data_IF_002829152697
#
_entry.id   IF_002829152697
#
_cell.length_a   1.000
_cell.length_b   1.000
_cell.length_c   1.000
_cell.angle_alpha   90.00
_cell.angle_beta   90.00
_cell.angle_gamma   90.00
#
_symmetry.space_group_name_H-M   'P 1'
#
loop_
_entity.id
_entity.type
_entity.pdbx_description
1 polymer ?
#
# COMPACT_ATOMS: atom_id res chain seq x y z
N UNK A 1 -1.70 7.52 -4.22
CA UNK A 1 -2.16 7.10 -6.08
C UNK A 1 -3.29 8.11 -6.46
N UNK A 2 -3.08 8.75 -7.28
CA UNK A 2 -3.85 10.26 -7.54
C UNK A 2 -4.64 9.27 -9.32
N UNK A 3 -5.73 9.11 -8.52
CA UNK A 3 -7.09 8.70 -9.50
C UNK A 3 -8.22 8.98 -9.92
N UNK A 4 -8.16 10.76 -9.31
CA UNK A 4 -9.23 11.69 -9.61
C UNK A 4 -8.50 13.15 -9.33
N UNK A 5 -9.06 13.56 -10.03
CA UNK A 5 -8.84 15.00 -10.91
C UNK A 5 -9.47 16.12 -9.73
N UNK A 6 -10.74 15.38 -8.76
CA UNK A 6 -11.30 16.23 -7.76
C UNK A 6 -10.76 15.98 -6.02
N UNK A 7 -10.10 16.66 -5.48
CA UNK A 7 -8.96 16.17 -4.57
C UNK A 7 -10.43 16.11 -2.91
N UNK A 8 -11.45 16.72 -3.37
CA UNK A 8 -12.38 16.42 -2.09
C UNK A 8 -13.12 15.02 -2.59
N UNK A 9 -13.47 14.80 -3.57
CA UNK A 9 -14.32 13.66 -3.72
C UNK A 9 -12.80 12.24 -3.69
N UNK A 10 -11.91 12.53 -3.66
CA UNK A 10 -10.38 11.45 -3.90
C UNK A 10 -10.31 11.26 -2.06
N UNK A 11 -10.20 12.53 -1.36
CA UNK A 11 -10.27 12.75 -0.16
C UNK A 11 -11.91 11.71 0.85
N UNK A 12 -12.36 11.92 0.49
CA UNK A 12 -13.26 11.05 1.19
C UNK A 12 -13.80 9.90 0.62
N UNK A 13 -13.43 9.37 -1.04
CA UNK A 13 -13.02 7.98 -0.96
C UNK A 13 -12.14 7.16 -0.24
N UNK A 14 -11.24 7.89 -0.10
CA UNK A 14 -10.01 7.19 0.58
C UNK A 14 -10.17 6.89 1.83
N UNK A 15 -10.94 8.16 2.45
CA UNK A 15 -11.10 7.87 4.06
C UNK A 15 -12.36 7.20 4.26
N UNK A 16 -13.25 6.35 3.38
CA UNK A 16 -14.06 5.62 3.56
C UNK A 16 -13.82 4.45 3.83
N UNK A 17 -12.79 4.04 2.45
CA UNK A 17 -12.48 2.52 2.16
C UNK A 17 -11.43 2.12 3.29
N UNK A 18 -10.60 3.59 3.97
CA UNK A 18 -9.51 3.23 4.98
C UNK A 18 -10.42 2.46 6.42
N UNK A 19 -11.55 3.39 6.61
CA UNK A 19 -12.47 3.24 7.61
C UNK A 19 -13.09 2.25 7.76
N UNK A 20 -13.26 1.79 6.48
CA UNK A 20 -13.88 0.14 6.32
C UNK A 20 -13.08 -0.85 6.45
N UNK A 21 -11.86 -1.10 6.03
CA UNK A 21 -10.36 -1.98 6.06
C UNK A 21 -10.24 -1.90 7.10
N UNK A 22 -9.54 -0.59 8.29
CA UNK A 22 -9.35 -0.47 9.54
C UNK A 22 -10.50 -1.36 10.13
N UNK A 23 -11.90 -1.01 10.50
CA UNK A 23 -12.56 -1.92 11.04
C UNK A 23 -12.87 -3.36 11.04
N UNK A 24 -12.03 -3.98 9.46
CA UNK A 24 -12.32 -5.49 9.36
C UNK A 24 -10.75 -5.94 10.00
N UNK A 25 -10.04 -5.34 9.95
CA UNK A 25 -8.79 -5.86 10.61
C UNK A 25 -8.76 -5.34 12.25
N UNK A 26 -10.10 -5.00 12.70
CA UNK A 26 -10.11 -4.74 14.24
C UNK A 26 -9.43 -3.73 14.88
N UNK A 27 -9.14 -2.58 13.60
CA UNK A 27 -8.43 -1.87 14.16
C UNK A 27 -9.10 -0.11 14.34
N UNK A 28 -9.93 0.19 15.01
CA UNK A 28 -11.04 0.72 15.32
C UNK A 28 -10.62 2.23 15.81
N UNK A 29 -9.51 2.29 16.26
CA UNK A 29 -8.59 3.36 16.50
C UNK A 29 -8.39 4.20 14.86
N UNK A 30 -8.03 3.34 14.19
CA UNK A 30 -7.56 4.07 12.96
C UNK A 30 -8.69 4.44 11.95
N UNK A 31 -9.79 3.15 12.31
CA UNK A 31 -10.64 3.50 11.34
C UNK A 31 -11.67 4.90 12.33
N UNK A 32 -11.68 5.37 13.33
CA UNK A 32 -12.20 6.48 13.62
C UNK A 32 -11.64 7.64 13.32
N UNK A 33 -10.38 7.59 12.92
CA UNK A 33 -9.47 8.82 12.46
C UNK A 33 -10.00 8.86 11.24
N UNK A 34 -9.78 7.80 10.59
CA UNK A 34 -10.15 8.30 9.08
C UNK A 34 -12.03 9.08 8.54
N UNK A 35 -12.61 8.37 9.18
CA UNK A 35 -13.78 8.89 9.78
C UNK A 35 -14.01 10.63 10.44
N UNK A 36 -13.39 10.90 11.22
CA UNK A 36 -12.97 12.29 11.36
C UNK A 36 -12.70 13.44 10.43
N UNK A 37 -12.06 12.95 9.34
CA UNK A 37 -11.51 13.56 8.26
C UNK A 37 -12.80 14.23 7.87
N UNK A 38 -13.91 13.34 7.26
CA UNK A 38 -15.01 13.57 6.61
C UNK A 38 -15.99 14.29 7.23
N UNK A 39 -16.14 14.04 8.55
CA UNK A 39 -17.23 14.71 9.45
C UNK A 39 -16.93 15.00 10.84
N UNK A 40 -17.58 15.74 11.39
CA UNK A 40 -17.29 15.74 13.09
C UNK A 40 -18.25 15.73 13.74
N UNK A 41 -19.16 15.39 13.51
CA UNK A 41 -20.42 14.92 13.85
C UNK A 41 -20.20 13.30 14.36
N UNK A 42 -19.97 12.85 15.09
CA UNK A 42 -19.74 11.62 15.99
C UNK A 42 -20.37 10.73 15.79
N UNK A 43 -21.93 11.05 16.12
CA UNK A 43 -23.06 10.16 15.97
C UNK A 43 -23.37 9.66 14.73
N UNK A 44 -23.21 10.42 13.61
CA UNK A 44 -23.25 10.38 12.00
C UNK A 44 -22.66 9.49 11.40
N UNK A 45 -21.35 9.27 11.82
CA UNK A 45 -20.17 8.53 11.54
C UNK A 45 -20.54 7.28 12.23
N UNK A 46 -20.51 7.03 13.07
CA UNK A 46 -20.95 5.36 13.43
C UNK A 46 -22.19 4.55 13.26
N UNK A 47 -23.07 5.56 12.58
CA UNK A 47 -24.43 5.03 11.63
C UNK A 47 -23.45 4.82 10.18
N UNK A 48 -23.05 5.76 9.96
CA UNK A 48 -22.18 5.50 8.18
C UNK A 48 -21.29 4.70 7.99
N UNK A 49 -20.46 4.15 9.43
CA UNK A 49 -19.55 2.63 9.08
C UNK A 49 -20.47 1.81 9.65
N UNK A 50 -21.27 1.39 10.30
CA UNK A 50 -22.43 0.73 10.41
C UNK A 50 -23.48 0.28 8.81
N UNK A 51 -23.54 1.03 8.49
CA UNK A 51 -24.07 0.55 6.90
C UNK A 51 -23.16 0.61 5.91
N UNK A 52 -22.10 0.83 5.79
CA UNK A 52 -20.91 0.68 4.62
C UNK A 52 -20.68 -0.99 5.86
N UNK A 53 -20.93 -1.34 6.50
CA UNK A 53 -20.16 -2.52 6.71
C UNK A 53 -20.94 -3.77 6.78
N UNK A 54 -22.44 -2.95 6.44
CA UNK A 54 -23.78 -4.40 6.46
C UNK A 54 -23.45 -4.36 4.91
N UNK A 55 -23.53 -3.41 4.02
CA UNK A 55 -23.34 -3.59 2.25
C UNK A 55 -21.89 -3.73 1.67
N UNK A 56 -20.72 -4.12 2.83
CA UNK A 56 -19.61 -4.35 2.40
C UNK A 56 -19.80 -5.78 1.27
N UNK A 57 -20.96 -6.58 1.62
CA UNK A 57 -21.13 -7.56 0.22
C UNK A 57 -21.66 -7.17 -0.84
N UNK A 58 -22.23 -6.32 -1.08
CA UNK A 58 -22.73 -5.34 -2.21
C UNK A 58 -22.10 -5.30 -3.17
N UNK A 59 -20.84 -4.68 -2.70
CA UNK A 59 -19.80 -3.80 -3.35
C UNK A 59 -18.75 -4.34 -3.36
N UNK A 60 -17.73 -5.48 -2.54
CA UNK A 60 -16.62 -5.58 -2.72
C UNK A 60 -16.08 -5.76 -3.51
N UNK A 61 -16.98 -7.04 -4.40
CA UNK A 61 -16.65 -8.05 -5.67
C UNK A 61 -16.26 -6.68 -6.60
N UNK A 62 -17.64 -5.20 -6.65
CA UNK A 62 -17.71 -4.52 -7.51
C UNK A 62 -16.92 -3.55 -7.90
N UNK A 63 -17.14 -2.83 -9.11
CA UNK A 63 -16.19 -1.85 -9.39
C UNK A 63 -16.25 -0.62 -8.40
N UNK A 64 -15.18 0.75 -8.68
CA UNK A 64 -14.97 1.52 -8.01
C UNK A 64 -16.53 2.71 -8.40
N UNK A 65 -17.52 2.53 -9.01
CA UNK A 65 -18.46 2.97 -9.59
C UNK A 65 -19.63 2.42 -8.77
N UNK A 66 -19.81 0.82 -8.83
CA UNK A 66 -20.32 0.24 -7.47
C UNK A 66 -20.50 0.52 -6.07
N UNK A 67 -19.30 0.80 -5.73
CA UNK A 67 -19.11 1.48 -4.39
C UNK A 67 -19.03 2.90 -4.17
N UNK A 68 -19.36 4.10 -5.41
CA UNK A 68 -19.30 5.35 -5.84
C UNK A 68 -21.24 5.69 -5.59
N UNK A 69 -21.46 4.67 -6.40
CA UNK A 69 -23.14 4.56 -7.04
C UNK A 69 -23.61 4.15 -4.86
N UNK A 70 -23.14 3.06 -4.54
CA UNK A 70 -23.43 2.90 -3.16
C UNK A 70 -23.64 3.84 -1.96
N UNK A 71 -22.32 4.47 -2.07
CA UNK A 71 -22.29 5.93 -1.16
C UNK A 71 -23.20 6.99 -1.35
N UNK A 72 -23.52 7.05 -2.75
CA UNK A 72 -24.48 8.06 -3.29
C UNK A 72 -25.73 8.29 -3.10
N UNK A 73 -26.01 6.86 -3.61
CA UNK A 73 -27.86 6.93 -3.50
C UNK A 73 -28.04 5.74 -2.49
N UNK A 74 -27.54 5.14 -1.77
CA UNK A 74 -28.32 4.53 -0.55
C UNK A 74 -27.80 4.96 0.57
N UNK A 75 -26.70 5.33 0.67
CA UNK A 75 -26.14 5.99 1.98
C UNK A 75 -26.37 7.62 2.03
N UNK A 76 -26.21 8.24 1.23
CA UNK A 76 -26.44 9.83 0.67
C UNK A 76 -25.53 10.69 0.99
N UNK A 77 -24.30 10.13 1.01
CA UNK A 77 -23.20 10.21 1.32
C UNK A 77 -23.01 12.20 0.30
N UNK A 78 -22.40 13.00 0.99
CA UNK A 78 -22.31 13.86 -0.04
C UNK A 78 -20.82 14.13 -0.90
N UNK A 79 -21.07 13.33 -2.02
CA UNK A 79 -19.33 12.75 -2.65
C UNK A 79 -19.67 13.95 -4.01
N UNK A 80 -18.44 14.89 -4.74
CA UNK A 80 -18.38 15.74 -5.07
C UNK A 80 -18.93 14.61 -6.77
N UNK A 81 -19.95 15.18 -8.16
CA UNK A 81 -19.96 14.36 -8.73
C UNK A 81 -19.06 14.20 -9.91
N UNK A 82 -18.91 12.45 -10.32
CA UNK A 82 -17.84 12.28 -11.45
C UNK A 82 -18.59 13.06 -12.99
N UNK A 83 -17.87 14.17 -13.33
CA UNK A 83 -17.99 14.65 -14.41
C UNK A 83 -17.03 14.27 -15.81
N UNK A 84 -15.90 14.09 -15.55
CA UNK A 84 -14.80 13.60 -16.56
C UNK A 84 -15.28 12.10 -16.75
N UNK A 85 -14.70 11.93 -17.78
CA UNK A 85 -15.00 10.68 -18.87
C UNK A 85 -14.06 9.95 -18.30
N UNK A 86 -12.49 10.48 -18.42
CA UNK A 86 -11.70 9.94 -17.71
C UNK A 86 -11.61 9.00 -16.22
N UNK A 87 -12.09 9.98 -15.81
CA UNK A 87 -12.64 9.64 -14.37
C UNK A 87 -13.79 8.31 -14.14
N UNK A 88 -14.57 8.67 -14.77
CA UNK A 88 -15.93 7.42 -14.56
C UNK A 88 -15.01 6.69 -15.16
N UNK A 89 -14.18 6.42 -16.44
CA UNK A 89 -13.35 5.33 -17.30
C UNK A 89 -12.88 4.52 -16.01
N UNK A 90 -12.06 4.90 -15.40
CA UNK A 90 -11.26 5.00 -14.09
C UNK A 90 -12.14 3.78 -12.82
N UNK A 91 -13.09 4.23 -12.78
CA UNK A 91 -13.99 3.98 -11.84
C UNK A 91 -14.48 2.86 -12.24
N UNK A 92 -14.97 2.54 -13.47
CA UNK A 92 -16.00 1.53 -14.28
C UNK A 92 -14.69 0.15 -14.45
N UNK A 93 -13.34 0.69 -14.60
CA UNK A 93 -12.46 -0.63 -14.76
C UNK A 93 -11.85 -0.90 -13.77
N UNK A 94 -11.74 -0.39 -12.62
CA UNK A 94 -10.97 -0.55 -10.94
C UNK A 94 -12.14 -0.96 -10.37
N UNK A 95 -11.50 -2.65 -9.62
CA UNK A 95 -12.50 -3.04 -8.08
C UNK A 95 -12.74 -1.96 -6.71
N UNK A 96 -13.49 -1.98 -6.00
CA UNK A 96 -13.32 -1.92 -4.96
C UNK A 96 -12.14 -2.32 -4.16
N UNK A 97 -11.70 -3.38 -4.33
CA UNK A 97 -10.47 -4.85 -3.75
C UNK A 97 -9.03 -3.54 -4.65
N UNK A 98 -9.35 -3.49 -5.59
CA UNK A 98 -7.61 -2.64 -6.16
C UNK A 98 -7.92 -1.48 -5.25
N UNK A 99 -8.86 -0.56 -5.12
CA UNK A 99 -8.44 0.55 -4.63
C UNK A 99 -8.34 0.09 -3.05
N UNK A 100 -8.73 -1.09 -2.40
CA UNK A 100 -8.83 -1.06 -0.99
C UNK A 100 -7.68 -1.07 -0.72
N UNK A 101 -6.53 -2.41 -1.74
CA UNK A 101 -5.48 -2.62 -1.76
C UNK A 101 -4.15 -1.79 -1.64
N UNK A 102 -4.93 -0.44 -2.81
CA UNK A 102 -4.09 0.54 -3.00
C UNK A 102 -3.86 1.48 -2.06
N UNK A 103 -4.52 1.70 -1.30
CA UNK A 103 -5.12 2.38 0.46
C UNK A 103 -4.64 1.82 1.67
N UNK A 104 -4.66 0.45 1.21
CA UNK A 104 -4.21 -0.34 2.61
C UNK A 104 -2.69 -0.27 2.53
N UNK A 105 -1.79 -0.02 1.33
CA UNK A 105 0.01 -0.33 1.52
C UNK A 105 0.03 0.70 0.91
N UNK A 106 -0.85 1.91 0.37
CA UNK A 106 -0.29 3.44 0.27
C UNK A 106 0.28 4.03 1.80
N UNK A 107 -0.38 3.77 2.33
CA UNK A 107 -0.66 4.07 4.15
C UNK A 107 -0.03 3.61 5.16
N UNK A 108 0.98 1.75 4.87
CA UNK A 108 1.32 1.55 5.76
C UNK A 108 3.07 2.20 5.65
N UNK A 109 2.92 3.34 6.67
CA UNK A 109 4.16 4.15 6.53
C UNK A 109 5.11 3.21 7.19
N UNK A 110 4.53 2.40 8.19
CA UNK A 110 5.66 1.59 8.54
C UNK A 110 6.42 0.32 8.34
N UNK A 111 5.62 -0.17 7.50
CA UNK A 111 6.48 -1.63 6.39
C UNK A 111 6.77 -1.11 4.97
N UNK A 112 6.39 -0.47 4.21
CA UNK A 112 7.36 0.24 2.91
C UNK A 112 7.93 1.77 3.38
N UNK A 113 9.30 1.25 3.64
CA UNK A 113 9.93 2.84 3.61
C UNK A 113 11.10 2.43 2.35
N UNK A 114 11.60 3.72 2.12
CA UNK A 114 12.84 4.20 1.58
C UNK A 114 13.81 3.99 2.42
N UNK A 115 14.65 3.42 1.89
CA UNK A 115 16.08 3.05 1.99
C UNK A 115 16.45 4.38 3.34
N UNK A 116 16.67 5.44 2.41
CA UNK A 116 16.98 6.28 3.02
C UNK A 116 15.94 6.89 4.49
N UNK A 117 14.44 6.30 4.40
CA UNK A 117 13.77 6.83 5.79
C UNK A 117 14.07 5.80 6.86
N UNK A 118 14.85 4.20 6.59
CA UNK A 118 15.34 3.21 7.77
C UNK A 118 16.14 3.68 8.12
N UNK A 119 16.79 5.09 7.79
CA UNK A 119 18.25 5.26 8.60
C UNK A 119 18.04 5.19 10.47
N UNK A 120 18.58 4.41 10.87
CA UNK A 120 18.49 4.43 12.50
C UNK A 120 17.64 3.17 12.87
N UNK A 121 16.68 2.63 12.22
CA UNK A 121 15.96 1.40 12.66
C UNK A 121 16.60 0.14 12.26
N UNK A 122 16.04 -0.53 13.14
CA UNK A 122 15.93 -2.03 12.93
C UNK A 122 15.14 -2.92 13.07
N UNK A 123 15.02 -4.06 11.94
CA UNK A 123 13.64 -4.84 11.94
C UNK A 123 14.12 -6.55 12.41
N UNK A 124 12.89 -6.98 13.01
CA UNK A 124 13.02 -8.53 12.94
C UNK A 124 12.86 -9.27 11.64
N UNK A 125 12.64 -8.49 10.25
CA UNK A 125 12.80 -9.14 9.07
C UNK A 125 12.66 -8.06 8.24
N UNK A 126 13.37 -8.34 7.18
CA UNK A 126 13.76 -7.33 6.21
C UNK A 126 13.28 -7.61 4.85
N UNK A 127 12.92 -7.21 3.76
CA UNK A 127 12.52 -7.00 2.46
C UNK A 127 12.88 -6.35 1.88
N UNK A 128 13.90 -6.55 0.94
CA UNK A 128 14.71 -5.61 -0.21
C UNK A 128 14.56 -6.13 -1.80
N UNK A 129 13.67 -5.26 -2.65
CA UNK A 129 13.14 -5.35 -3.75
C UNK A 129 14.08 -4.79 -4.74
N UNK A 130 15.02 -5.44 -5.24
CA UNK A 130 16.47 -4.86 -6.53
C UNK A 130 15.38 -4.37 -7.45
N UNK A 131 16.17 -3.68 -8.31
CA UNK A 131 15.41 -2.59 -9.46
C UNK A 131 15.95 -3.93 -10.52
N UNK A 132 17.09 -4.31 -10.75
CA UNK A 132 17.81 -5.47 -11.87
C UNK A 132 18.71 -6.41 -11.15
N UNK A 133 18.88 -7.47 -12.27
CA UNK A 133 19.74 -8.53 -11.38
C UNK A 133 21.03 -7.61 -11.15
N UNK A 134 21.95 -6.96 -11.97
CA UNK A 134 23.18 -6.48 -11.27
C UNK A 134 23.24 -5.59 -10.12
N UNK A 135 22.05 -5.28 -9.37
CA UNK A 135 22.36 -4.66 -8.39
C UNK A 135 22.68 -5.71 -7.10
N UNK A 136 22.41 -6.74 -7.25
CA UNK A 136 23.20 -8.15 -7.02
C UNK A 136 24.57 -7.82 -6.13
N UNK A 137 25.05 -7.18 -7.29
CA UNK A 137 26.67 -7.57 -6.96
C UNK A 137 26.86 -6.48 -5.67
N UNK A 138 26.14 -5.80 -4.92
CA UNK A 138 26.41 -5.08 -3.36
C UNK A 138 26.56 -6.31 -2.35
N UNK A 139 26.22 -7.59 -3.07
CA UNK A 139 26.33 -9.30 -1.78
C UNK A 139 27.55 -9.57 -2.26
N UNK A 140 28.07 -9.25 -3.49
CA UNK A 140 29.12 -10.40 -4.53
C UNK A 140 30.39 -9.68 -3.72
N UNK A 141 29.99 -8.58 -4.86
CA UNK A 141 31.56 -7.78 -4.86
C UNK A 141 31.66 -6.23 -4.39
N UNK A 142 31.36 -5.91 -2.88
CA UNK A 142 30.82 -4.60 -2.23
C UNK A 142 31.63 -4.07 -2.59
N UNK A 143 31.40 -2.54 -3.07
CA UNK A 143 31.98 -1.46 -3.87
C UNK A 143 31.71 -0.07 -2.67
N UNK A 144 31.93 -0.20 -1.41
CA UNK A 144 31.34 1.13 -0.49
C UNK A 144 31.59 2.37 -0.94
N UNK A 145 32.82 2.01 -1.18
CA UNK A 145 33.41 3.66 -1.56
C UNK A 145 33.38 3.99 -2.82
N UNK A 146 33.25 3.20 -3.98
CA UNK A 146 32.93 4.02 -5.78
C UNK A 146 31.60 3.70 -5.45
N UNK A 147 30.52 2.81 -5.66
CA UNK A 147 29.38 2.98 -5.73
C UNK A 147 28.50 3.27 -4.68
N UNK A 148 27.44 4.39 -5.29
CA UNK A 148 26.06 4.90 -4.13
C UNK A 148 25.31 4.04 -3.79
N UNK A 149 24.79 2.93 -5.32
CA UNK A 149 23.63 1.89 -5.06
C UNK A 149 24.43 1.26 -3.97
N UNK A 150 25.49 0.50 -4.24
CA UNK A 150 26.30 -0.62 -3.01
C UNK A 150 25.87 -0.10 -1.61
N UNK A 151 26.47 1.10 -1.20
CA UNK A 151 26.04 1.97 -0.53
C UNK A 151 24.50 2.06 0.61
N UNK A 152 23.35 2.05 -0.62
CA UNK A 152 22.16 2.12 -0.28
C UNK A 152 21.79 1.02 0.03
N UNK A 153 22.06 0.10 -0.84
CA UNK A 153 21.55 -1.53 -0.36
C UNK A 153 22.06 -2.20 0.30
N UNK A 154 23.23 -1.91 1.17
CA UNK A 154 24.04 -2.49 2.09
C UNK A 154 23.22 -1.97 3.11
N UNK A 155 22.82 -1.00 3.52
CA UNK A 155 21.92 0.34 4.87
C UNK A 155 20.57 -0.50 4.99
N UNK A 156 19.88 -1.10 4.01
CA UNK A 156 19.21 -1.63 3.70
C UNK A 156 19.29 -3.28 4.39
N UNK A 157 20.00 -3.56 4.05
CA UNK A 157 20.80 -4.91 4.71
C UNK A 157 20.66 -5.27 6.05
N UNK A 158 21.77 -4.24 6.31
CA UNK A 158 21.99 -3.89 7.88
C UNK A 158 20.68 -3.75 8.60
N UNK A 159 19.86 -3.60 8.17
CA UNK A 159 18.64 -2.99 9.11
C UNK A 159 17.52 -4.29 9.56
N UNK A 160 18.16 -5.94 9.19
CA UNK A 160 17.61 -6.97 9.58
C UNK A 160 18.27 -7.94 10.94
N UNK A 161 17.54 -7.62 11.93
CA UNK A 161 17.88 -8.41 12.85
C UNK A 161 18.22 -9.93 12.51
N UNK A 162 16.93 -10.59 12.13
CA UNK A 162 16.85 -12.11 11.86
C UNK A 162 16.67 -12.75 11.13
N UNK A 163 16.18 -11.90 10.16
CA UNK A 163 15.86 -12.44 8.22
C UNK A 163 16.38 -11.19 7.54
N UNK A 164 16.63 -11.54 6.43
CA UNK A 164 16.94 -10.62 5.32
C UNK A 164 16.69 -11.33 4.09
N UNK A 165 15.63 -11.13 2.81
CA UNK A 165 14.62 -11.33 2.10
C UNK A 165 15.37 -10.49 0.88
N UNK A 166 16.04 -11.00 -0.44
CA UNK A 166 16.26 -10.47 -1.03
C UNK A 166 15.34 -10.86 -2.31
N UNK A 167 14.69 -9.55 -3.46
CA UNK A 167 14.15 -10.12 -4.54
C UNK A 167 14.56 -9.79 -5.44
N UNK A 168 14.69 -10.34 -6.49
CA UNK A 168 15.34 -9.83 -7.98
C UNK A 168 14.64 -10.47 -8.95
N UNK A 169 14.55 -9.52 -9.69
CA UNK A 169 13.30 -9.54 -10.68
C UNK A 169 13.47 -10.81 -11.66
N UNK A 170 15.10 -11.00 -11.79
CA UNK A 170 15.55 -12.19 -12.39
C UNK A 170 17.05 -12.79 -11.48
N UNK A 171 17.56 -14.08 -11.47
CA UNK A 171 18.66 -14.50 -10.96
C UNK A 171 18.78 -15.49 -12.61
N UNK A 172 20.17 -15.25 -13.16
CA UNK A 172 20.98 -15.86 -14.04
C UNK A 172 21.60 -17.04 -13.75
N UNK A 173 21.65 -18.33 -14.48
CA UNK A 173 22.42 -19.18 -13.87
C UNK A 173 23.88 -19.29 -13.61
N UNK A 174 24.32 -18.49 -13.63
CA UNK A 174 25.63 -17.53 -13.45
C UNK A 174 25.96 -16.91 -12.38
N UNK A 175 24.77 -16.00 -11.72
CA UNK A 175 24.74 -15.41 -10.38
C UNK A 175 24.11 -16.42 -9.46
N UNK A 176 23.27 -17.43 -9.82
CA UNK A 176 23.04 -18.55 -9.13
C UNK A 176 24.20 -19.30 -8.58
N UNK A 177 25.50 -19.72 -9.75
CA UNK A 177 26.56 -20.14 -8.88
C UNK A 177 27.11 -19.46 -8.14
N UNK A 178 27.66 -18.08 -8.04
CA UNK A 178 28.72 -17.58 -7.39
C UNK A 178 27.90 -17.10 -5.59
N UNK A 179 26.59 -17.82 -5.70
CA UNK A 179 25.93 -18.02 -4.40
C UNK A 179 25.93 -19.68 -3.49
N UNK A 180 26.65 -20.41 -4.62
CA UNK A 180 26.74 -21.78 -4.01
C UNK A 180 27.96 -21.70 -3.17
N UNK A 181 27.59 -22.42 -2.17
CA UNK A 181 28.47 -22.68 -0.75
C UNK A 181 28.22 -21.45 0.31
N UNK A 182 27.95 -20.29 0.21
CA UNK A 182 26.87 -19.24 1.08
C UNK A 182 25.93 -19.38 1.85
N UNK A 183 25.98 -18.80 2.69
CA UNK A 183 24.39 -19.07 4.20
C UNK A 183 23.59 -18.36 2.97
N UNK A 184 23.06 -18.52 1.96
CA UNK A 184 21.98 -17.71 1.62
C UNK A 184 21.16 -19.22 0.65
N UNK A 185 19.76 -18.99 1.08
CA UNK A 185 18.50 -19.77 0.58
C UNK A 185 18.30 -19.19 -0.74
N UNK A 186 18.16 -19.99 -1.55
CA UNK A 186 17.66 -19.26 -3.19
C UNK A 186 16.39 -20.28 -3.46
N UNK A 187 15.45 -19.45 -3.73
CA UNK A 187 13.95 -20.25 -3.60
C UNK A 187 13.67 -19.82 -4.76
#
# INVERSE_FOLDING_TARGET
MDFDSNVERQMVIKALIKAVEYTRMNDLRNAWHQLDIIDRERSLTIVLLRHLLNGYKDYKDGSMMDFYNFLVNDLHVKVPQIKKKTVKDFYMNHTYADAALGVKYGDSNDKHKTIHKSKGEEYDNVFVVLKEENDIEFLLTPDLNGNNAHRVYYVAASRAIKRLFINVPTLSAENRIKFEGKPINIS
#
